data_IF_542289472622
#
_entry.id   IF_542289472622
#
_cell.length_a   1.000
_cell.length_b   1.000
_cell.length_c   1.000
_cell.angle_alpha   90.00
_cell.angle_beta   90.00
_cell.angle_gamma   90.00
#
_symmetry.space_group_name_H-M   'P 1'
#
loop_
_entity.id
_entity.type
_entity.pdbx_description
1 polymer ?
#
# COMPACT_ATOMS: atom_id res chain seq x y z
N UNK A 1 -0.53 51.69 0.62
CA UNK A 1 -1.31 50.45 1.23
C UNK A 1 -1.75 49.40 0.39
N UNK A 2 -0.51 49.60 -1.43
CA UNK A 2 -0.72 48.34 -1.95
C UNK A 2 -0.33 47.28 -1.08
N UNK A 3 0.99 47.46 -0.34
CA UNK A 3 1.94 45.98 0.40
C UNK A 3 0.88 45.52 1.26
N UNK A 4 -0.20 46.45 1.42
CA UNK A 4 -0.82 45.07 2.67
C UNK A 4 -2.02 44.52 2.17
N UNK A 5 -2.22 44.86 0.82
CA UNK A 5 -3.31 44.47 0.18
C UNK A 5 -2.83 43.60 -0.09
N UNK A 6 -1.45 43.37 -0.60
CA UNK A 6 -0.65 42.14 -1.66
C UNK A 6 -0.92 41.05 -0.23
N UNK A 7 0.17 41.43 1.06
CA UNK A 7 -0.17 40.31 1.88
C UNK A 7 -0.96 39.71 3.05
N UNK A 8 -2.32 40.45 2.71
CA UNK A 8 -3.66 39.83 3.08
C UNK A 8 -3.85 38.85 1.51
N UNK A 9 -3.96 39.39 0.68
CA UNK A 9 -4.00 38.37 -0.76
C UNK A 9 -2.90 36.97 -0.19
N UNK A 10 -2.23 36.96 -0.17
CA UNK A 10 -0.97 36.20 0.40
C UNK A 10 -1.47 35.23 1.33
N UNK A 11 -1.84 36.06 2.70
CA UNK A 11 -2.61 35.43 3.97
C UNK A 11 -3.43 34.64 3.25
N UNK A 12 -4.53 35.24 2.53
CA UNK A 12 -5.81 34.71 2.33
C UNK A 12 -5.73 33.22 1.13
N UNK A 13 -4.69 33.41 0.65
CA UNK A 13 -4.08 32.41 -0.64
C UNK A 13 -3.54 31.28 0.69
N UNK A 14 -2.69 31.40 1.38
CA UNK A 14 -1.63 30.80 2.55
C UNK A 14 -2.93 29.96 3.03
N UNK A 15 -4.02 30.34 3.10
CA UNK A 15 -5.62 29.98 3.97
C UNK A 15 -5.75 28.67 3.11
N UNK A 16 -6.04 29.40 2.33
CA UNK A 16 -7.01 28.55 0.92
C UNK A 16 -5.94 27.06 0.74
N UNK A 17 -5.11 27.53 0.95
CA UNK A 17 -4.11 26.04 0.63
C UNK A 17 -3.59 25.55 1.33
N UNK A 18 -3.89 25.65 3.18
CA UNK A 18 -4.21 24.95 4.14
C UNK A 18 -4.95 24.00 3.93
N UNK A 19 -6.45 24.50 4.05
CA UNK A 19 -7.71 23.91 4.00
C UNK A 19 -7.88 23.39 3.11
N UNK A 20 -7.01 23.16 1.96
CA UNK A 20 -7.68 22.35 0.61
C UNK A 20 -6.36 20.88 0.76
N UNK A 21 -5.39 21.33 1.36
CA UNK A 21 -4.42 19.98 2.30
C UNK A 21 -5.27 19.21 3.30
N UNK A 22 -6.11 20.07 4.22
CA UNK A 22 -6.69 19.60 5.87
C UNK A 22 -8.17 18.30 4.85
N UNK A 23 -8.70 19.10 4.29
CA UNK A 23 -9.51 18.58 3.45
C UNK A 23 -9.48 17.55 2.14
N UNK A 24 -8.44 17.61 2.11
CA UNK A 24 -8.11 16.13 1.42
C UNK A 24 -7.33 15.13 2.36
N UNK A 25 -7.01 15.36 3.37
CA UNK A 25 -6.64 14.01 4.01
C UNK A 25 -7.54 14.42 4.65
N UNK A 26 -8.87 14.92 5.38
CA UNK A 26 -9.95 14.06 5.95
C UNK A 26 -10.75 13.77 5.38
N UNK A 27 -10.94 13.73 3.90
CA UNK A 27 -12.12 13.32 2.74
C UNK A 27 -11.29 12.06 2.76
N UNK A 28 -10.08 11.93 2.33
CA UNK A 28 -9.68 10.33 2.20
C UNK A 28 -9.75 9.53 3.26
N UNK A 29 -9.28 10.07 4.18
CA UNK A 29 -9.34 8.88 5.65
C UNK A 29 -10.87 8.48 6.07
N UNK A 30 -11.67 9.41 5.89
CA UNK A 30 -12.90 9.58 5.72
C UNK A 30 -14.00 8.32 4.54
N UNK A 31 -13.30 8.69 3.37
CA UNK A 31 -14.31 8.03 2.12
C UNK A 31 -13.12 6.58 1.77
N UNK A 32 -11.73 6.28 2.24
CA UNK A 32 -11.08 5.65 1.69
C UNK A 32 -11.60 4.29 2.76
N UNK A 33 -11.92 2.95 1.86
CA UNK A 33 -12.02 1.59 2.46
C UNK A 33 -10.62 1.14 3.16
N UNK A 34 -10.72 0.91 4.89
CA UNK A 34 -10.15 0.66 5.46
C UNK A 34 -9.71 -1.02 4.78
N UNK A 35 -7.86 -1.07 4.53
CA UNK A 35 -7.30 -2.62 3.77
C UNK A 35 -6.53 -2.91 4.79
N UNK A 36 -7.65 -3.94 6.08
CA UNK A 36 -6.42 -4.30 7.22
C UNK A 36 -5.88 -6.08 6.62
N UNK A 37 -4.53 -5.58 6.77
CA UNK A 37 -3.62 -7.49 6.82
C UNK A 37 -2.89 -7.69 7.91
N UNK A 38 -3.02 -9.15 8.36
CA UNK A 38 -2.32 -9.76 9.23
C UNK A 38 -0.75 -9.21 9.09
N UNK A 39 0.10 -8.84 9.76
CA UNK A 39 1.10 -8.91 9.82
C UNK A 39 2.21 -9.49 11.13
N UNK A 40 3.26 -10.10 10.96
CA UNK A 40 3.93 -11.07 12.15
C UNK A 40 4.85 -9.86 12.52
N UNK A 41 5.10 -9.47 13.18
CA UNK A 41 6.30 -8.90 13.62
C UNK A 41 7.51 -9.56 13.86
N UNK A 42 8.78 -10.24 13.21
CA UNK A 42 9.88 -10.90 13.69
C UNK A 42 10.40 -9.70 14.87
N UNK A 43 11.17 -9.72 15.95
CA UNK A 43 12.19 -9.37 16.47
C UNK A 43 13.77 -9.94 16.14
N UNK A 44 14.27 -9.48 14.73
CA UNK A 44 15.80 -9.46 14.23
C UNK A 44 16.29 -9.25 15.24
N UNK A 45 17.40 -9.42 15.97
CA UNK A 45 18.81 -8.91 16.95
C UNK A 45 19.94 -8.30 16.01
N UNK A 46 20.31 -7.33 15.55
CA UNK A 46 21.70 -7.19 15.58
C UNK A 46 22.30 -6.49 16.07
N UNK A 47 24.02 -6.94 16.48
CA UNK A 47 25.38 -6.61 17.28
C UNK A 47 25.02 -5.03 17.25
N UNK A 48 25.40 -4.74 15.89
CA UNK A 48 25.58 -3.14 15.34
C UNK A 48 24.66 -2.24 15.39
N UNK A 49 23.36 -2.55 15.28
CA UNK A 49 21.79 -1.79 14.40
C UNK A 49 20.80 -2.09 15.70
N UNK A 50 20.76 -2.59 16.67
CA UNK A 50 19.58 -2.36 17.48
C UNK A 50 18.88 -3.43 17.41
N UNK A 51 17.74 -2.94 17.95
CA UNK A 51 16.27 -3.79 17.54
C UNK A 51 15.55 -3.49 16.52
N UNK A 52 15.62 -4.09 15.37
CA UNK A 52 14.47 -3.42 14.23
C UNK A 52 13.39 -4.78 14.05
N UNK A 53 12.37 -4.18 14.07
CA UNK A 53 10.92 -4.94 13.52
C UNK A 53 11.28 -5.28 12.16
N UNK A 54 11.32 -6.85 11.77
CA UNK A 54 11.12 -7.10 10.46
C UNK A 54 9.54 -8.07 10.52
N UNK A 55 8.76 -7.43 9.05
CA UNK A 55 7.42 -7.55 8.82
C UNK A 55 7.42 -8.60 7.90
N UNK A 56 6.79 -9.50 8.47
CA UNK A 56 6.96 -11.06 7.69
C UNK A 56 5.07 -11.07 7.15
N UNK A 57 5.33 -11.40 5.86
CA UNK A 57 3.14 -11.29 6.03
C UNK A 57 3.46 -12.56 4.85
N UNK A 58 1.82 -13.18 5.07
CA UNK A 58 1.63 -14.31 4.09
C UNK A 58 2.70 -14.27 2.94
N UNK A 59 1.57 -13.57 1.97
CA UNK A 59 1.86 -13.34 0.47
C UNK A 59 3.89 -12.80 0.26
N UNK A 60 4.44 -12.72 0.86
CA UNK A 60 6.22 -13.28 0.64
C UNK A 60 6.59 -14.29 0.37
N UNK A 61 6.03 -15.21 0.59
CA UNK A 61 6.42 -16.47 0.41
C UNK A 61 5.43 -16.99 -0.69
N UNK A 62 5.01 -16.43 -2.30
CA UNK A 62 4.39 -16.42 -3.00
C UNK A 62 5.43 -17.98 -3.42
N UNK A 63 4.41 -19.14 -4.60
CA UNK A 63 4.60 -20.41 -5.08
C UNK A 63 4.01 -20.40 -6.24
N UNK A 64 4.86 -20.98 -7.16
CA UNK A 64 4.21 -21.15 -8.72
C UNK A 64 2.67 -21.81 -8.27
N UNK A 65 1.95 -22.36 -7.10
CA UNK A 65 0.98 -23.15 -6.83
C UNK A 65 -0.48 -21.70 -6.81
N UNK A 66 0.14 -20.64 -6.46
CA UNK A 66 -0.65 -19.36 -6.20
C UNK A 66 -0.72 -18.85 -7.09
N UNK A 67 -0.02 -18.99 -8.37
CA UNK A 67 -0.07 -18.08 -9.80
C UNK A 67 -1.40 -18.80 -10.75
N UNK A 68 -2.13 -17.78 -10.86
CA UNK A 68 -3.76 -17.78 -11.38
C UNK A 68 -3.49 -16.98 -13.28
N UNK A 69 -1.91 -16.62 -13.39
CA UNK A 69 -2.31 -15.97 -14.42
C UNK A 69 -2.43 -16.85 -15.58
N UNK A 70 -1.92 -16.04 -17.06
CA UNK A 70 -2.29 -16.84 -18.20
C UNK A 70 -1.33 -17.08 -18.27
N UNK A 71 -0.38 -16.53 -18.62
CA UNK A 71 1.36 -17.29 -18.93
C UNK A 71 1.89 -16.95 -17.97
N UNK A 72 3.39 -17.69 -17.85
CA UNK A 72 4.41 -17.92 -16.80
C UNK A 72 4.96 -17.00 -16.48
N UNK A 73 5.01 -16.46 -15.13
CA UNK A 73 5.22 -15.42 -14.18
C UNK A 73 6.73 -14.74 -14.53
N UNK A 74 7.02 -13.61 -15.53
CA UNK A 74 8.33 -13.43 -15.64
C UNK A 74 8.95 -11.97 -14.90
N UNK A 75 10.24 -12.21 -14.93
CA UNK A 75 11.03 -11.03 -13.79
C UNK A 75 10.55 -9.51 -14.67
N UNK A 76 10.55 -8.64 -13.71
CA UNK A 76 9.74 -7.33 -13.88
C UNK A 76 8.53 -7.34 -14.50
N UNK A 77 7.63 -8.40 -14.13
CA UNK A 77 6.47 -8.06 -14.39
C UNK A 77 5.51 -7.75 -13.45
N UNK A 78 4.68 -6.76 -14.01
CA UNK A 78 3.49 -6.55 -13.18
C UNK A 78 2.48 -7.41 -12.66
N UNK A 79 2.00 -7.25 -11.59
CA UNK A 79 1.20 -8.59 -11.02
C UNK A 79 0.10 -7.96 -10.06
N UNK A 80 -0.72 -8.73 -10.02
CA UNK A 80 -1.49 -8.28 -9.08
C UNK A 80 -2.14 -9.01 -7.66
N UNK A 81 -1.89 -8.96 -6.59
CA UNK A 81 -1.98 -9.83 -5.36
C UNK A 81 -3.07 -9.67 -5.14
N UNK A 82 -4.23 -10.72 -4.56
CA UNK A 82 -5.58 -10.84 -4.59
C UNK A 82 -5.99 -10.78 -3.42
N UNK A 83 -6.80 -10.55 -2.53
CA UNK A 83 -6.78 -10.77 -1.21
C UNK A 83 -8.44 -11.20 -1.45
N UNK A 84 -8.50 -12.22 0.00
CA UNK A 84 -10.04 -12.08 0.48
C UNK A 84 -10.22 -11.74 1.64
N UNK A 85 -11.44 -11.82 1.94
CA UNK A 85 -11.91 -10.74 3.31
C UNK A 85 -12.15 -12.47 3.99
N UNK A 86 -11.17 -12.38 5.31
CA UNK A 86 -11.26 -12.99 6.43
C UNK A 86 -12.72 -13.14 7.25
N UNK A 87 -13.58 -14.15 8.07
CA UNK A 87 -14.14 -14.23 8.81
C UNK A 87 -14.32 -12.89 10.35
N UNK A 88 -13.00 -12.61 10.38
CA UNK A 88 -12.53 -11.60 11.24
C UNK A 88 -11.95 -10.13 10.75
N UNK A 89 -12.53 -10.07 9.77
CA UNK A 89 -12.78 -8.68 8.77
C UNK A 89 -11.09 -8.27 8.63
N UNK A 90 -9.79 -9.23 8.37
CA UNK A 90 -8.93 -8.98 8.29
C UNK A 90 -8.57 -9.69 6.06
N UNK A 91 -8.45 -8.79 5.53
CA UNK A 91 -7.99 -9.58 4.45
C UNK A 91 -6.73 -10.22 4.24
N UNK A 92 -7.15 -11.47 3.70
CA UNK A 92 -6.16 -12.81 4.11
C UNK A 92 -5.32 -12.78 2.13
N UNK A 93 -4.25 -12.93 1.95
CA UNK A 93 -3.97 -13.55 0.69
C UNK A 93 -4.62 -14.64 -0.03
N UNK A 94 -4.95 -14.61 -1.51
CA UNK A 94 -5.70 -15.52 -2.18
C UNK A 94 -5.33 -16.04 -3.27
N UNK A 95 -4.68 -15.65 -4.17
CA UNK A 95 -4.02 -15.87 -5.76
C UNK A 95 -3.32 -14.78 -5.74
N UNK A 96 -2.51 -14.95 -6.86
CA UNK A 96 -1.38 -14.26 -7.78
C UNK A 96 -2.23 -14.36 -8.97
N UNK A 97 -2.24 -13.06 -9.94
CA UNK A 97 -2.30 -13.35 -11.17
C UNK A 97 -1.85 -11.89 -12.24
N UNK A 98 -1.27 -12.01 -13.32
CA UNK A 98 -1.34 -11.01 -14.49
C UNK A 98 -2.45 -9.90 -14.85
N UNK A 99 -3.68 -10.79 -14.76
CA UNK A 99 -4.46 -9.55 -15.06
C UNK A 99 -5.29 -9.00 -13.83
N UNK A 100 -5.84 -7.60 -14.01
CA UNK A 100 -5.85 -6.72 -12.99
C UNK A 100 -7.41 -6.97 -12.58
N UNK A 101 -7.97 -7.58 -11.39
CA UNK A 101 -8.85 -7.72 -10.90
C UNK A 101 -9.58 -6.97 -11.17
N UNK A 102 -11.37 -7.27 -11.20
CA UNK A 102 -12.06 -5.98 -11.48
C UNK A 102 -13.45 -5.99 -9.58
N UNK A 103 -13.18 -7.33 -9.36
CA UNK A 103 -14.26 -7.70 -8.30
C UNK A 103 -13.24 -8.02 -6.67
N UNK A 104 -12.16 -7.95 -6.83
CA UNK A 104 -11.21 -8.48 -5.58
C UNK A 104 -10.23 -7.21 -5.42
N UNK A 105 -10.63 -7.04 -4.17
CA UNK A 105 -9.20 -6.00 -3.44
C UNK A 105 -7.89 -6.93 -3.87
N UNK A 106 -6.50 -5.85 -4.04
CA UNK A 106 -5.38 -6.33 -4.76
C UNK A 106 -4.55 -5.55 -4.54
N UNK A 107 -3.33 -5.37 -4.33
CA UNK A 107 -1.97 -4.80 -4.07
C UNK A 107 -1.44 -5.18 -5.90
N UNK A 108 -1.03 -4.17 -6.44
CA UNK A 108 -0.05 -4.59 -7.65
C UNK A 108 1.57 -4.52 -6.98
N UNK A 109 2.43 -5.38 -7.69
CA UNK A 109 3.46 -5.65 -7.30
C UNK A 109 3.94 -5.89 -8.59
N UNK A 110 5.63 -6.31 -8.46
CA UNK A 110 6.97 -6.80 -9.32
C UNK A 110 7.23 -7.79 -9.18
N UNK A 111 7.62 -8.81 -10.01
CA UNK A 111 8.29 -9.90 -9.73
C UNK A 111 9.78 -9.95 -10.22
N UNK A 112 10.44 -10.16 -9.01
CA UNK A 112 11.78 -10.33 -8.48
C UNK A 112 12.58 -12.01 -8.11
N UNK A 113 13.07 -12.32 -8.87
CA UNK A 113 13.54 -13.38 -8.53
C UNK A 113 14.91 -13.48 -7.61
N UNK A 114 14.80 -14.24 -6.52
CA UNK A 114 16.00 -14.91 -5.65
C UNK A 114 16.71 -15.50 -6.33
N UNK A 115 17.84 -15.10 -6.85
CA UNK A 115 18.73 -15.79 -7.41
C UNK A 115 19.80 -16.22 -6.53
N UNK A 116 19.52 -17.15 -5.61
CA UNK A 116 21.11 -17.73 -4.64
C UNK A 116 22.53 -18.09 -5.47
#
# INVERSE_FOLDING_TARGET
MQNKMKLILLSFIQLILLLSLLGSIMYFKQTADTFKIEAESLDPIEPLFGHYAALSYKFDEITDKDWKGEAKPKEGQKIFIVFKKSEKGLYVFDFVTDQRPDKFKYISAEISYVYD
#
